data_IF_150719282336
#
_entry.id   IF_150719282336
#
_cell.length_a   1.000
_cell.length_b   1.000
_cell.length_c   1.000
_cell.angle_alpha   90.00
_cell.angle_beta   90.00
_cell.angle_gamma   90.00
#
_symmetry.space_group_name_H-M   'P 1'
#
loop_
_entity.id
_entity.type
_entity.pdbx_description
1 polymer ?
#
# COMPACT_ATOMS: atom_id res chain seq x y z
N UNK A 1 -1.88 -11.45 26.37
CA UNK A 1 -0.36 -11.09 26.39
C UNK A 1 -0.24 -9.85 25.36
N UNK A 2 -0.50 -8.63 25.63
CA UNK A 2 -0.69 -7.65 25.11
C UNK A 2 0.79 -7.17 24.18
N UNK A 3 1.24 -7.29 22.92
CA UNK A 3 2.12 -6.47 22.63
C UNK A 3 2.20 -5.14 21.84
N UNK A 4 2.06 -4.26 22.71
CA UNK A 4 1.77 -2.68 22.03
C UNK A 4 2.70 -2.74 20.99
N UNK A 5 2.17 -2.43 19.76
CA UNK A 5 3.48 -1.62 18.96
C UNK A 5 4.05 -0.88 18.88
N UNK A 6 5.06 -0.28 18.11
CA UNK A 6 6.03 1.06 18.74
C UNK A 6 5.44 1.88 18.07
N UNK A 7 5.42 3.27 18.93
CA UNK A 7 5.16 4.19 17.55
C UNK A 7 6.31 4.70 16.79
N UNK A 8 5.35 6.01 15.82
CA UNK A 8 6.53 6.38 15.05
C UNK A 8 8.05 7.34 15.61
N UNK A 9 7.48 7.70 16.85
CA UNK A 9 8.65 8.52 17.34
C UNK A 9 10.05 7.88 17.89
N UNK A 10 9.66 6.49 18.47
CA UNK A 10 10.50 5.26 18.88
C UNK A 10 11.46 4.66 17.25
N UNK A 11 10.46 3.96 16.58
CA UNK A 11 10.99 3.40 15.35
C UNK A 11 11.88 4.50 14.60
N UNK A 12 11.41 6.29 14.59
CA UNK A 12 12.57 7.05 14.30
C UNK A 12 14.00 7.58 14.69
N UNK A 13 13.59 6.87 16.40
CA UNK A 13 14.58 7.21 17.11
C UNK A 13 15.51 6.12 16.91
N UNK A 14 15.17 4.94 16.76
CA UNK A 14 15.46 3.36 17.12
C UNK A 14 16.71 3.25 15.80
N UNK A 15 16.66 4.11 14.39
CA UNK A 15 16.84 4.38 12.84
C UNK A 15 16.59 2.86 12.61
N UNK A 16 15.05 2.21 12.92
CA UNK A 16 14.34 1.02 12.21
C UNK A 16 14.26 1.23 11.23
N UNK A 17 14.97 1.58 9.69
CA UNK A 17 14.75 2.12 8.84
C UNK A 17 13.86 1.12 8.06
N UNK A 18 13.00 1.50 7.13
CA UNK A 18 12.14 0.63 6.62
C UNK A 18 13.46 0.52 5.18
N UNK A 19 13.83 -0.94 5.15
CA UNK A 19 14.61 -1.32 4.35
C UNK A 19 13.97 -1.86 3.13
N UNK A 20 15.05 -2.28 2.13
CA UNK A 20 14.32 -2.80 0.86
C UNK A 20 14.53 -4.39 1.25
N UNK A 21 13.41 -5.41 1.17
CA UNK A 21 14.02 -6.77 1.47
C UNK A 21 14.89 -6.92 0.94
N UNK A 22 16.11 -7.62 1.17
CA UNK A 22 17.37 -8.30 0.46
C UNK A 22 17.20 -9.39 -0.41
N UNK A 23 16.33 -10.60 -0.11
CA UNK A 23 15.05 -11.62 -0.49
C UNK A 23 14.17 -10.84 -1.97
N UNK A 24 13.51 -9.81 -1.40
CA UNK A 24 13.36 -9.13 -2.83
C UNK A 24 13.18 -8.24 -3.30
N UNK A 25 12.79 -6.91 -2.87
CA UNK A 25 13.53 -5.77 -3.50
C UNK A 25 14.57 -5.48 -4.07
N UNK A 26 15.15 -6.18 -3.42
CA UNK A 26 16.79 -5.51 -3.77
C UNK A 26 17.06 -6.28 -4.91
N UNK A 27 16.52 -7.83 -5.64
CA UNK A 27 16.96 -8.32 -6.52
C UNK A 27 16.02 -7.52 -7.30
N UNK A 28 14.68 -6.70 -7.95
CA UNK A 28 14.71 -5.86 -8.83
C UNK A 28 15.63 -5.23 -9.75
N UNK A 29 15.52 -5.48 -10.97
CA UNK A 29 16.24 -4.84 -12.09
C UNK A 29 15.16 -4.23 -13.37
N UNK A 30 15.30 -2.84 -13.34
CA UNK A 30 14.37 -2.39 -13.56
C UNK A 30 15.19 -0.80 -14.30
N UNK A 31 15.46 -1.55 -15.47
CA UNK A 31 16.26 -0.28 -16.27
C UNK A 31 15.50 0.95 -16.64
N UNK A 32 16.17 2.16 -16.32
CA UNK A 32 15.11 3.26 -16.13
C UNK A 32 14.44 3.71 -17.78
N UNK A 33 15.45 3.04 -18.65
CA UNK A 33 15.55 3.28 -20.13
C UNK A 33 14.91 2.27 -20.97
N UNK A 34 14.41 1.26 -20.22
CA UNK A 34 13.52 0.07 -21.18
C UNK A 34 12.54 -0.16 -21.52
N UNK A 35 11.69 -0.72 -22.54
CA UNK A 35 10.49 -0.43 -22.40
C UNK A 35 9.62 -0.64 -21.48
N UNK A 36 8.36 -0.25 -20.89
CA UNK A 36 7.38 -0.53 -19.99
C UNK A 36 6.71 -2.23 -20.28
N UNK A 37 6.59 -3.50 -19.90
CA UNK A 37 7.61 -3.42 -18.73
C UNK A 37 8.82 -4.86 -18.66
N UNK A 38 9.75 -4.00 -18.61
CA UNK A 38 11.45 -4.56 -18.71
C UNK A 38 11.75 -5.02 -16.90
N UNK A 39 10.66 -5.45 -16.19
CA UNK A 39 11.44 -5.68 -14.87
C UNK A 39 11.85 -7.04 -14.76
N UNK A 40 13.35 -7.43 -14.60
CA UNK A 40 13.58 -8.83 -14.80
C UNK A 40 14.10 -8.59 -12.84
N UNK A 41 14.59 -10.05 -12.47
CA UNK A 41 14.95 -10.49 -11.04
C UNK A 41 16.18 -10.97 -10.88
N UNK A 42 16.84 -10.65 -10.18
CA UNK A 42 17.91 -11.34 -10.14
C UNK A 42 18.30 -13.04 -9.50
N UNK A 43 18.78 -13.61 -9.34
CA UNK A 43 18.79 -14.94 -9.18
C UNK A 43 19.30 -14.86 -7.31
N UNK A 44 20.10 -14.21 -7.64
CA UNK A 44 20.70 -13.65 -5.70
C UNK A 44 20.86 -12.69 -5.57
N UNK A 45 21.00 -11.74 -4.75
CA UNK A 45 20.63 -10.38 -4.61
C UNK A 45 22.43 -10.02 -4.67
N UNK A 46 22.53 -8.84 -6.00
CA UNK A 46 23.96 -8.31 -6.10
C UNK A 46 24.08 -9.28 -7.70
N UNK A 47 24.01 -10.52 -7.95
CA UNK A 47 24.15 -11.56 -9.34
C UNK A 47 23.36 -10.35 -10.31
N UNK A 48 24.18 -9.87 -11.10
CA UNK A 48 23.47 -8.72 -12.21
C UNK A 48 23.94 -9.89 -13.41
N UNK A 49 24.39 -10.78 -13.42
CA UNK A 49 24.64 -11.35 -14.68
C UNK A 49 23.93 -12.84 -15.22
N UNK A 50 22.72 -13.14 -14.47
CA UNK A 50 21.68 -13.83 -15.25
C UNK A 50 20.16 -13.93 -14.63
N UNK A 51 19.96 -12.87 -14.83
CA UNK A 51 18.59 -12.29 -14.78
C UNK A 51 17.62 -12.74 -15.03
N UNK A 52 16.23 -13.32 -14.29
CA UNK A 52 14.90 -14.20 -14.79
C UNK A 52 14.02 -13.30 -14.92
N UNK A 53 13.18 -13.27 -16.00
CA UNK A 53 11.76 -12.81 -16.47
C UNK A 53 10.99 -12.45 -15.14
N UNK A 54 10.55 -11.26 -14.86
CA UNK A 54 9.08 -11.20 -13.66
C UNK A 54 7.83 -11.79 -13.83
N UNK A 55 7.89 -11.65 -15.02
CA UNK A 55 6.19 -12.31 -15.57
C UNK A 55 6.65 -12.84 -16.47
N UNK A 56 6.91 -14.40 -17.04
CA UNK A 56 6.37 -15.48 -17.40
C UNK A 56 5.35 -15.62 -18.65
N UNK A 57 4.76 -15.47 -19.47
CA UNK A 57 4.14 -15.74 -20.63
C UNK A 57 3.96 -16.64 -21.10
N UNK A 58 3.33 -17.65 -20.75
CA UNK A 58 2.79 -19.49 -21.69
C UNK A 58 1.77 -18.76 -22.53
N UNK A 59 1.24 -19.48 -23.63
CA UNK A 59 0.37 -20.12 -24.37
C UNK A 59 -0.67 -19.46 -24.17
N UNK A 60 -1.48 -18.30 -23.74
CA UNK A 60 -2.86 -18.05 -23.10
C UNK A 60 -2.89 -17.71 -21.03
N UNK A 61 -1.77 -17.97 -20.81
CA UNK A 61 -2.00 -18.06 -19.23
C UNK A 61 -0.54 -17.16 -18.94
N UNK A 62 0.27 -17.11 -17.90
CA UNK A 62 1.33 -16.33 -17.39
C UNK A 62 1.71 -16.65 -15.82
N UNK A 63 2.94 -16.66 -16.01
CA UNK A 63 3.13 -16.99 -14.28
C UNK A 63 4.26 -15.96 -13.57
N UNK A 64 3.90 -15.39 -12.81
CA UNK A 64 4.69 -14.30 -11.91
C UNK A 64 5.70 -15.00 -11.19
N UNK A 65 7.10 -14.12 -11.14
CA UNK A 65 8.21 -14.82 -9.99
C UNK A 65 7.84 -14.87 -8.68
N UNK A 66 8.39 -15.52 -8.22
CA UNK A 66 8.31 -15.89 -6.30
C UNK A 66 8.71 -14.51 -6.01
N UNK A 67 9.41 -13.60 -6.08
CA UNK A 67 9.65 -12.17 -5.62
C UNK A 67 7.90 -11.56 -5.86
N UNK A 68 7.38 -11.76 -6.54
CA UNK A 68 6.06 -10.73 -6.90
C UNK A 68 5.23 -11.26 -5.82
N UNK A 69 5.46 -11.64 -4.55
CA UNK A 69 4.66 -12.54 -3.58
C UNK A 69 5.68 -11.68 -2.49
N UNK A 70 6.62 -11.39 -2.35
CA UNK A 70 7.67 -11.02 -1.17
C UNK A 70 7.29 -9.93 -0.55
N UNK A 71 7.62 -9.57 0.34
CA UNK A 71 7.32 -7.81 1.53
C UNK A 71 8.59 -7.60 0.46
N UNK A 72 8.07 -6.48 0.19
CA UNK A 72 8.71 -5.35 -0.24
C UNK A 72 9.90 -4.77 0.67
N UNK A 73 9.41 -4.67 1.86
CA UNK A 73 10.32 -3.73 2.94
C UNK A 73 10.24 -4.99 4.15
N UNK A 74 11.19 -4.82 4.80
CA UNK A 74 11.08 -5.49 6.27
C UNK A 74 11.54 -4.00 7.45
N UNK A 75 10.29 -3.44 8.03
CA UNK A 75 9.13 -4.34 8.49
C UNK A 75 8.42 -4.32 7.05
N UNK A 76 7.06 -5.12 7.21
CA UNK A 76 5.96 -4.78 6.42
C UNK A 76 5.76 -3.87 6.31
N UNK A 77 5.18 -2.91 4.82
CA UNK A 77 4.60 -1.67 5.22
C UNK A 77 3.33 -1.22 5.49
N UNK A 78 2.92 -2.70 5.67
CA UNK A 78 1.45 -2.51 6.28
C UNK A 78 1.35 -2.69 7.73
N UNK A 79 2.21 -3.27 8.14
CA UNK A 79 2.74 -3.21 9.48
C UNK A 79 3.45 -1.99 10.52
N UNK A 80 3.46 -0.94 9.24
CA UNK A 80 3.80 0.34 10.14
C UNK A 80 2.63 1.25 10.47
N UNK A 81 2.68 2.02 11.73
CA UNK A 81 2.00 2.48 12.00
C UNK A 81 2.55 4.56 11.74
N UNK A 82 2.12 5.28 11.30
CA UNK A 82 2.51 6.59 11.08
C UNK A 82 1.90 7.59 11.73
N UNK A 83 2.73 8.22 12.90
CA UNK A 83 1.70 9.59 13.27
C UNK A 83 3.03 10.79 13.19
N UNK A 84 2.16 11.62 12.65
CA UNK A 84 2.79 12.69 12.32
C UNK A 84 1.75 14.01 12.82
N UNK A 85 2.38 14.60 13.69
CA UNK A 85 1.42 16.43 14.23
C UNK A 85 0.59 16.73 12.46
N UNK A 86 1.47 17.13 12.13
CA UNK A 86 0.73 17.95 10.83
C UNK A 86 -0.34 16.86 9.47
N UNK A 87 -0.22 15.59 10.13
CA UNK A 87 -1.34 14.77 9.55
C UNK A 87 -2.47 14.56 10.51
N UNK A 88 -2.48 14.79 11.60
CA UNK A 88 -3.13 14.71 13.15
C UNK A 88 -4.22 16.08 13.09
N UNK A 89 -3.26 16.76 12.55
CA UNK A 89 -4.31 18.16 12.06
C UNK A 89 -4.71 18.85 10.82
N UNK A 90 -4.24 17.90 10.02
CA UNK A 90 -4.58 17.96 8.49
C UNK A 90 -6.41 18.51 8.66
N UNK A 91 -6.96 17.48 8.85
CA UNK A 91 -8.51 17.93 9.14
C UNK A 91 -8.84 18.71 9.96
N UNK A 92 -8.45 19.47 10.72
CA UNK A 92 -9.05 20.54 11.51
C UNK A 92 -8.47 22.12 10.69
N UNK A 93 -7.14 21.92 9.99
CA UNK A 93 -6.47 23.32 9.28
C UNK A 93 -7.16 23.28 8.04
N UNK A 94 -8.00 21.80 7.54
CA UNK A 94 -8.35 21.79 5.93
C UNK A 94 -10.00 22.70 6.25
N UNK A 95 -10.42 22.03 7.23
CA UNK A 95 -11.64 22.70 7.98
C UNK A 95 -11.70 23.95 8.31
N UNK A 96 -10.68 24.72 8.99
CA UNK A 96 -10.63 25.89 8.56
C UNK A 96 -10.76 26.74 7.99
N UNK A 97 -9.76 26.59 7.20
CA UNK A 97 -9.84 26.97 5.52
C UNK A 97 -10.80 26.94 4.29
N UNK A 98 -11.46 25.52 4.94
CA UNK A 98 -12.33 25.57 3.58
C UNK A 98 -14.08 25.44 4.18
N UNK A 99 -14.19 25.44 5.72
CA UNK A 99 -15.72 25.44 6.29
C UNK A 99 -16.80 26.58 5.79
N UNK A 100 -16.57 27.57 5.10
CA UNK A 100 -16.78 28.44 4.31
C UNK A 100 -16.35 29.01 3.11
N UNK A 101 -15.95 28.05 2.03
CA UNK A 101 -15.71 27.88 0.85
C UNK A 101 -16.41 27.17 -0.30
N UNK A 102 -17.74 26.94 0.64
CA UNK A 102 -18.95 26.02 -0.26
C UNK A 102 -18.80 26.86 -1.37
N UNK A 103 -19.55 26.46 -2.89
CA UNK A 103 -19.57 27.28 -4.03
C UNK A 103 -20.42 27.72 -3.92
N UNK A 104 -20.92 29.26 -4.26
CA UNK A 104 -21.75 30.31 -4.51
C UNK A 104 -22.93 29.65 -5.44
N UNK A 105 -24.61 29.18 -4.95
CA UNK A 105 -25.11 28.69 -5.80
C UNK A 105 -25.37 27.07 -5.97
N UNK A 106 -24.24 26.46 -6.15
CA UNK A 106 -25.09 25.01 -6.00
C UNK A 106 -26.63 24.94 -5.43
N UNK A 107 -27.14 23.75 -5.43
CA UNK A 107 -28.31 23.86 -5.16
C UNK A 107 -28.72 23.16 -3.44
N UNK A 108 -27.28 23.46 -3.10
CA UNK A 108 -27.04 23.33 -1.13
C UNK A 108 -27.27 25.02 -0.43
N UNK A 109 -28.17 25.63 -0.11
CA UNK A 109 -28.29 26.56 1.08
C UNK A 109 -26.97 27.32 0.87
N UNK A 110 -27.35 28.53 0.61
CA UNK A 110 -26.29 29.84 1.32
C UNK A 110 -25.83 29.55 2.80
N UNK A 111 -25.87 28.30 3.60
CA UNK A 111 -25.42 28.25 4.75
C UNK A 111 -24.76 26.91 4.44
N UNK A 112 -24.62 26.19 3.63
CA UNK A 112 -23.83 24.51 3.45
C UNK A 112 -22.92 24.95 3.83
N UNK A 113 -21.79 23.74 4.68
CA UNK A 113 -20.57 23.86 5.53
C UNK A 113 -20.39 22.73 5.46
N UNK A 114 -18.93 22.51 4.70
CA UNK A 114 -18.13 21.10 5.18
C UNK A 114 -17.72 20.83 6.56
N UNK A 115 -18.65 19.75 7.21
CA UNK A 115 -18.15 19.48 8.78
C UNK A 115 -17.06 18.23 9.00
N UNK A 116 -16.61 18.12 9.79
CA UNK A 116 -15.76 17.14 10.44
C UNK A 116 -15.93 15.94 10.00
N UNK A 117 -15.11 14.76 9.02
CA UNK A 117 -15.44 13.85 8.46
C UNK A 117 -15.92 12.95 9.91
N UNK A 118 -17.18 11.84 9.98
CA UNK A 118 -17.21 11.27 10.27
C UNK A 118 -16.49 10.21 10.84
N UNK A 119 -16.17 9.78 12.05
CA UNK A 119 -14.82 8.71 12.42
C UNK A 119 -15.95 7.38 12.25
N UNK A 120 -14.58 6.95 10.93
CA UNK A 120 -15.34 5.96 10.50
C UNK A 120 -14.86 4.54 11.04
N UNK A 121 -14.14 4.57 11.97
CA UNK A 121 -13.92 3.77 13.25
C UNK A 121 -13.12 1.98 12.20
N UNK A 122 -12.08 2.88 11.96
CA UNK A 122 -11.42 1.68 10.78
C UNK A 122 -10.79 0.32 11.95
N UNK A 123 -11.85 0.51 12.95
CA UNK A 123 -10.70 -1.03 14.20
C UNK A 123 -11.83 -2.11 13.31
N UNK A 124 -12.80 -1.63 12.61
CA UNK A 124 -13.78 -3.17 12.54
C UNK A 124 -13.50 -3.46 10.72
N UNK A 125 -12.49 -3.48 10.55
CA UNK A 125 -11.94 -4.01 8.85
C UNK A 125 -11.25 -5.51 9.79
N UNK A 126 -11.76 -6.21 10.11
CA UNK A 126 -11.58 -7.42 10.06
C UNK A 126 -11.93 -8.00 8.38
N UNK A 127 -11.18 -8.45 7.75
CA UNK A 127 -11.01 -9.01 6.40
C UNK A 127 -12.04 -10.00 6.54
N UNK A 128 -13.32 -10.03 6.69
CA UNK A 128 -14.10 -10.60 5.89
C UNK A 128 -13.47 -11.40 4.54
N UNK A 129 -12.66 -12.22 4.75
CA UNK A 129 -12.13 -13.07 3.13
C UNK A 129 -13.88 -14.46 3.07
N UNK A 130 -14.30 -13.65 2.07
CA UNK A 130 -15.50 -14.74 1.32
C UNK A 130 -14.62 -15.82 1.17
N UNK A 131 -14.48 -16.83 1.34
CA UNK A 131 -14.34 -18.40 0.50
C UNK A 131 -15.56 -18.27 0.14
N UNK A 132 -15.77 -18.07 -1.30
CA UNK A 132 -16.64 -18.57 -2.20
C UNK A 132 -16.27 -19.79 -2.71
N UNK A 133 -16.12 -20.33 -1.40
CA UNK A 133 -16.66 -22.19 -1.14
C UNK A 133 -18.10 -22.62 -1.54
N UNK A 134 -18.42 -22.29 -3.09
CA UNK A 134 -18.83 -23.39 -4.14
C UNK A 134 -20.28 -22.89 -5.30
N UNK A 135 -19.23 -23.05 -5.53
CA UNK A 135 -20.10 -23.14 -7.29
C UNK A 135 -19.42 -24.46 -8.21
N UNK A 136 -19.60 -25.26 -7.62
CA UNK A 136 -20.09 -26.31 -8.57
C UNK A 136 -21.06 -26.65 -9.20
N UNK A 137 -20.93 -26.25 -10.60
CA UNK A 137 -21.50 -27.19 -12.05
C UNK A 137 -22.59 -27.77 -12.29
N UNK A 138 -23.70 -27.70 -13.20
CA UNK A 138 -22.77 -27.99 -14.33
C UNK A 138 -23.99 -27.44 -15.76
N UNK A 139 -23.39 -27.64 -16.58
CA UNK A 139 -23.48 -27.87 -18.12
C UNK A 139 -25.17 -27.56 -18.46
N UNK A 140 -24.96 -26.67 -19.81
CA UNK A 140 -25.41 -26.79 -21.56
C UNK A 140 -24.42 -26.25 -22.83
#
# INVERSE_FOLDING_TARGET
>A
MSTSYPSHEETRSDLSLVQPTIGGAQRLIWPLNGPLPAISVMKESGDYDSPEPYFQQSDGSGTWHAVSKMPLTEPKISSITVSDYDLDLWEDFWLEEHEQHSEPGGEAEPSARYKRLPDLGLEDREREEEEDSSISRPIR
#
